data_IF_995929211149
#
_entry.id   IF_995929211149
#
_cell.length_a   1.000
_cell.length_b   1.000
_cell.length_c   1.000
_cell.angle_alpha   90.00
_cell.angle_beta   90.00
_cell.angle_gamma   90.00
#
_symmetry.space_group_name_H-M   'P 1'
#
loop_
_entity.id
_entity.type
_entity.pdbx_description
1 polymer ?
#
# COMPACT_ATOMS: atom_id res chain seq x y z
N UNK A 1 6.39 -2.35 -8.85
CA UNK A 1 6.31 -3.43 -9.47
C UNK A 1 4.75 -3.49 -10.93
N UNK A 2 5.45 -3.89 -11.12
CA UNK A 2 4.06 -4.23 -12.80
C UNK A 2 3.66 -5.90 -12.55
N UNK A 3 2.43 -5.98 -12.88
CA UNK A 3 1.73 -6.77 -12.63
C UNK A 3 1.93 -8.21 -12.04
N UNK A 4 2.56 -7.97 -10.68
CA UNK A 4 3.29 -9.47 -10.33
C UNK A 4 2.33 -10.11 -9.72
N UNK A 5 2.66 -11.51 -10.01
CA UNK A 5 1.98 -12.79 -10.14
C UNK A 5 2.52 -13.92 -9.22
N UNK A 6 2.01 -14.28 -7.85
CA UNK A 6 2.72 -14.98 -7.02
C UNK A 6 4.22 -14.46 -6.83
N UNK A 7 4.25 -13.39 -6.44
CA UNK A 7 5.18 -12.87 -6.34
C UNK A 7 5.84 -12.65 -4.59
N UNK A 8 7.19 -13.06 -4.45
CA UNK A 8 8.12 -12.20 -2.69
C UNK A 8 8.41 -11.45 -3.15
N UNK A 9 8.41 -10.03 -2.25
CA UNK A 9 9.03 -9.21 -1.70
C UNK A 9 9.92 -9.53 -0.30
N UNK A 10 10.70 -10.04 -0.15
CA UNK A 10 11.59 -9.80 0.97
C UNK A 10 12.52 -9.91 1.29
N UNK A 11 12.81 -9.65 2.68
CA UNK A 11 14.29 -9.16 3.20
C UNK A 11 14.99 -7.86 2.36
N UNK A 12 14.23 -6.89 1.78
CA UNK A 12 15.14 -5.56 1.33
C UNK A 12 14.69 -4.76 2.28
N UNK A 13 16.44 -3.46 2.02
CA UNK A 13 16.21 -2.54 2.76
C UNK A 13 15.98 -1.37 1.42
N UNK A 14 14.59 -0.47 2.03
CA UNK A 14 14.47 0.56 1.27
C UNK A 14 15.06 1.42 1.66
N UNK A 15 16.00 2.51 1.14
CA UNK A 15 16.70 3.50 2.37
C UNK A 15 16.40 4.95 1.79
N UNK A 16 15.92 5.96 1.67
CA UNK A 16 15.95 7.19 1.87
C UNK A 16 15.17 7.30 0.47
N UNK A 17 13.88 7.08 0.15
CA UNK A 17 13.10 6.87 -1.23
C UNK A 17 12.55 8.39 -0.84
N UNK A 18 12.42 9.21 -1.86
CA UNK A 18 12.20 10.68 -2.28
C UNK A 18 10.48 10.03 -2.40
N UNK A 19 9.63 9.50 -2.93
CA UNK A 19 8.67 9.21 -3.04
C UNK A 19 8.35 7.56 -2.68
N UNK A 20 7.06 7.09 -2.84
CA UNK A 20 6.81 5.79 -2.34
C UNK A 20 7.89 4.95 -2.62
N UNK A 21 8.12 4.26 -1.93
CA UNK A 21 9.24 3.14 -1.84
C UNK A 21 8.99 1.94 -2.20
N UNK A 22 7.34 1.54 -2.03
CA UNK A 22 6.23 0.38 -2.98
C UNK A 22 5.53 0.98 -3.99
N UNK A 23 5.54 0.86 -5.18
CA UNK A 23 4.39 1.34 -6.03
C UNK A 23 3.95 -0.14 -6.75
N UNK A 24 2.76 -0.34 -6.41
CA UNK A 24 1.68 -1.02 -7.34
C UNK A 24 0.45 -0.81 -8.24
N UNK A 25 1.04 0.51 -8.91
CA UNK A 25 0.21 0.88 -9.91
C UNK A 25 -0.65 0.34 -11.07
N UNK A 26 -1.74 -0.35 -10.82
CA UNK A 26 -1.99 -0.74 -12.42
C UNK A 26 -2.48 0.45 -13.73
N UNK A 27 -1.54 0.50 -14.23
CA UNK A 27 -1.98 1.24 -15.24
C UNK A 27 -2.79 0.94 -16.52
N UNK A 28 -4.01 1.37 -16.66
CA UNK A 28 -5.09 1.26 -17.64
C UNK A 28 -5.33 2.28 -18.25
N UNK A 29 -5.05 3.20 -18.01
CA UNK A 29 -4.98 4.71 -18.22
C UNK A 29 -3.98 5.51 -19.34
N UNK A 30 -4.17 5.24 -20.75
CA UNK A 30 -3.37 5.92 -21.60
C UNK A 30 -1.70 5.08 -21.59
N UNK A 31 -1.32 4.75 -21.00
CA UNK A 31 0.51 3.99 -21.76
C UNK A 31 -0.23 2.75 -21.66
N UNK A 32 -0.66 1.78 -20.34
CA UNK A 32 -1.23 0.39 -20.46
C UNK A 32 0.20 0.06 -20.23
N UNK A 33 1.06 0.28 -18.91
CA UNK A 33 2.11 -0.32 -18.99
C UNK A 33 2.39 -1.32 -17.74
N UNK A 34 1.09 -1.29 -16.93
CA UNK A 34 0.93 -2.28 -15.95
C UNK A 34 -0.61 -2.71 -15.97
N UNK A 35 -0.73 -4.32 -15.37
CA UNK A 35 -1.68 -4.51 -15.26
C UNK A 35 -1.91 -4.53 -13.71
N UNK A 36 -3.04 -5.25 -12.83
CA UNK A 36 -3.09 -5.85 -11.80
C UNK A 36 -2.49 -6.70 -10.95
N UNK A 37 -2.21 -6.46 -9.66
CA UNK A 37 -1.64 -7.70 -8.86
C UNK A 37 -2.49 -8.49 -8.67
N UNK A 38 -1.98 -9.89 -8.31
CA UNK A 38 -2.00 -11.50 -7.92
C UNK A 38 -1.24 -11.67 -6.99
N UNK A 39 -1.47 -12.01 -5.91
CA UNK A 39 -0.52 -13.20 -5.36
C UNK A 39 0.07 -12.44 -4.54
N UNK A 40 0.61 -11.42 -4.04
CA UNK A 40 2.00 -10.79 -3.57
C UNK A 40 1.82 -10.82 -1.90
N UNK A 41 3.33 -11.17 -1.32
CA UNK A 41 3.60 -11.08 -0.30
C UNK A 41 4.90 -10.22 -0.56
N UNK A 42 4.56 -9.10 0.65
CA UNK A 42 5.43 -8.24 1.29
C UNK A 42 6.19 -8.45 2.89
N UNK A 43 7.09 -8.84 2.74
CA UNK A 43 7.22 -8.97 4.12
C UNK A 43 8.83 -9.33 4.53
N UNK A 44 9.38 -9.19 5.55
CA UNK A 44 10.76 -8.74 6.30
C UNK A 44 11.42 -7.39 6.05
N UNK A 45 11.09 -6.80 4.82
CA UNK A 45 11.74 -5.49 4.59
C UNK A 45 11.95 -4.40 5.54
N UNK A 46 13.16 -3.72 5.38
CA UNK A 46 13.08 -2.40 6.25
C UNK A 46 13.01 -1.09 5.46
N UNK A 47 11.77 -0.19 5.68
CA UNK A 47 11.53 0.92 5.43
C UNK A 47 12.31 2.14 5.98
N UNK A 48 13.31 2.54 5.16
CA UNK A 48 14.10 3.87 6.05
C UNK A 48 14.28 4.96 5.65
N UNK A 49 13.06 6.10 6.21
CA UNK A 49 12.68 6.75 5.66
C UNK A 49 12.49 7.63 4.29
N UNK A 50 11.52 6.56 3.96
CA UNK A 50 10.85 6.94 2.49
C UNK A 50 10.01 8.39 2.35
N UNK A 51 9.81 8.76 1.37
CA UNK A 51 8.82 9.93 1.65
C UNK A 51 9.11 11.44 1.62
N UNK A 52 10.71 11.18 1.15
CA UNK A 52 11.33 12.50 1.59
C UNK A 52 11.22 13.60 0.67
N UNK A 53 10.34 13.44 -0.48
CA UNK A 53 10.41 14.61 -1.07
C UNK A 53 8.39 14.68 -1.21
N UNK A 54 7.66 13.91 -1.10
CA UNK A 54 6.63 13.71 -1.80
C UNK A 54 6.30 14.21 -3.14
N UNK A 55 6.76 13.62 -4.44
CA UNK A 55 7.02 13.32 -5.66
C UNK A 55 6.47 12.70 -6.09
N UNK A 56 5.78 12.91 -7.03
CA UNK A 56 4.83 11.77 -7.86
C UNK A 56 4.32 10.73 -7.74
N UNK A 57 3.27 10.17 -7.65
CA UNK A 57 2.88 8.93 -7.36
C UNK A 57 3.02 8.94 -5.55
N UNK A 58 3.11 9.90 -4.62
CA UNK A 58 3.22 9.66 -3.75
C UNK A 58 1.74 9.45 -2.37
N UNK A 59 1.54 8.82 -1.86
CA UNK A 59 0.31 8.57 -1.10
C UNK A 59 0.82 7.94 0.58
N UNK A 60 1.80 6.77 0.36
CA UNK A 60 2.23 6.47 1.51
C UNK A 60 3.85 5.82 1.18
N UNK A 61 4.35 5.20 2.06
CA UNK A 61 5.72 4.15 2.10
C UNK A 61 5.30 3.17 0.89
N UNK A 62 3.90 2.43 1.44
CA UNK A 62 3.56 1.57 0.32
C UNK A 62 2.25 2.21 -0.25
N UNK A 63 1.99 2.42 -1.63
CA UNK A 63 1.23 2.77 -2.12
C UNK A 63 0.27 1.79 -3.91
N UNK A 64 -1.13 1.21 -3.23
CA UNK A 64 -1.42 0.70 -4.43
C UNK A 64 -2.72 0.76 -4.82
N UNK A 65 -2.64 0.96 -6.24
CA UNK A 65 -4.10 2.05 -6.66
C UNK A 65 -3.84 1.50 -8.47
N UNK A 66 -5.12 1.58 -8.87
CA UNK A 66 -4.90 1.81 -10.43
C UNK A 66 -5.49 3.08 -10.77
N UNK A 67 -4.79 3.34 -12.02
CA UNK A 67 -4.97 4.45 -12.88
C UNK A 67 -6.07 3.32 -13.58
N UNK A 68 -7.01 3.74 -13.75
CA UNK A 68 -7.78 3.42 -14.41
C UNK A 68 -9.11 4.67 -14.17
N UNK A 69 -9.72 4.61 -16.04
CA UNK A 69 -10.95 5.86 -16.30
C UNK A 69 -12.44 5.23 -15.54
N UNK A 70 -12.85 6.28 -14.86
CA UNK A 70 -14.44 5.40 -14.12
C UNK A 70 -14.34 4.67 -13.45
N UNK A 71 -13.27 4.97 -12.03
CA UNK A 71 -13.21 3.29 -11.20
C UNK A 71 -14.10 3.50 -10.68
N UNK A 72 -14.93 4.09 -10.21
CA UNK A 72 -16.34 4.41 -10.03
C UNK A 72 -17.30 3.22 -10.03
N UNK A 73 -17.50 3.35 -11.55
CA UNK A 73 -18.58 2.56 -12.61
C UNK A 73 -17.95 0.98 -12.49
N UNK A 74 -16.52 0.45 -12.12
CA UNK A 74 -15.84 -0.69 -12.20
C UNK A 74 -16.98 -1.34 -10.87
N UNK A 75 -17.58 -2.78 -11.23
CA UNK A 75 -17.83 -3.99 -11.01
C UNK A 75 -16.99 -4.69 -9.99
N UNK A 76 -15.60 -5.17 -10.29
CA UNK A 76 -15.07 -5.67 -9.22
C UNK A 76 -13.86 -4.69 -8.99
N UNK A 77 -12.46 -5.01 -7.60
CA UNK A 77 -11.80 -4.77 -7.62
C UNK A 77 -10.65 -5.08 -8.73
N UNK A 78 -9.79 -3.82 -8.78
CA UNK A 78 -8.50 -4.01 -9.71
C UNK A 78 -7.90 -5.27 -9.50
N UNK A 79 -7.04 -4.95 -7.78
CA UNK A 79 -6.04 -5.59 -7.45
C UNK A 79 -6.50 -6.42 -6.64
N UNK A 80 -5.49 -7.68 -6.03
CA UNK A 80 -6.02 -8.77 -5.41
C UNK A 80 -6.60 -9.95 -6.14
N UNK A 81 -8.26 -9.80 -5.60
CA UNK A 81 -8.99 -11.15 -6.24
C UNK A 81 -9.43 -12.26 -5.92
N UNK A 82 -9.04 -12.53 -4.43
CA UNK A 82 -9.22 -13.60 -3.39
C UNK A 82 -8.95 -12.95 -2.07
N UNK A 83 -9.53 -13.40 -1.10
CA UNK A 83 -8.86 -13.08 0.17
C UNK A 83 -7.28 -13.43 0.52
N UNK A 84 -6.93 -12.62 1.09
CA UNK A 84 -5.56 -12.55 1.41
C UNK A 84 -4.53 -12.56 0.14
N UNK A 85 -5.03 -11.70 -1.00
CA UNK A 85 -4.09 -11.97 -2.31
C UNK A 85 -2.36 -10.95 -1.94
N UNK A 86 -2.92 -9.50 -1.52
CA UNK A 86 -1.89 -9.15 -1.02
C UNK A 86 -1.71 -9.02 0.78
N UNK A 87 -0.73 -9.91 1.06
CA UNK A 87 0.05 -9.82 2.32
C UNK A 87 1.30 -9.05 2.35
N UNK A 88 1.18 -8.02 3.69
CA UNK A 88 2.10 -7.11 4.23
C UNK A 88 2.29 -7.20 5.27
N UNK A 89 3.29 -7.99 5.93
CA UNK A 89 3.53 -8.41 6.89
C UNK A 89 5.16 -8.71 8.03
N UNK A 90 5.10 -8.23 8.91
CA UNK A 90 7.38 -8.12 9.44
C UNK A 90 7.91 -7.20 9.26
N UNK A 91 7.51 -6.22 8.67
CA UNK A 91 8.10 -4.89 7.89
C UNK A 91 8.17 -4.41 9.30
N UNK A 92 9.94 -3.88 8.96
CA UNK A 92 9.96 -2.62 9.65
C UNK A 92 10.13 -1.30 9.16
N UNK A 93 9.52 -0.23 9.59
CA UNK A 93 9.38 1.05 9.31
C UNK A 93 9.87 1.91 10.60
N UNK A 94 11.18 2.64 9.90
CA UNK A 94 11.79 3.57 10.50
C UNK A 94 11.49 5.12 9.60
N UNK A 95 10.68 5.62 10.14
CA UNK A 95 9.74 6.83 9.40
C UNK A 95 9.73 8.41 10.15
N UNK A 96 10.29 8.97 9.36
CA UNK A 96 9.55 10.89 10.38
C UNK A 96 8.35 11.19 9.32
N UNK A 97 7.92 10.81 9.20
CA UNK A 97 6.30 10.95 9.11
C UNK A 97 5.22 10.05 8.97
N UNK A 98 3.89 9.91 8.91
CA UNK A 98 2.96 9.00 9.72
C UNK A 98 2.25 8.57 8.58
N UNK A 99 2.09 8.30 6.31
CA UNK A 99 1.49 7.41 5.87
C UNK A 99 2.63 6.31 5.61
N UNK A 100 2.09 5.36 5.97
CA UNK A 100 2.73 4.13 5.94
C UNK A 100 1.73 2.94 4.36
N UNK A 101 0.46 2.98 4.35
CA UNK A 101 -0.12 2.57 3.29
C UNK A 101 -1.36 3.03 2.54
N UNK A 102 -1.20 3.41 1.33
CA UNK A 102 -2.44 3.57 0.64
C UNK A 102 -2.77 2.38 0.11
N UNK A 103 -4.07 2.07 -0.48
CA UNK A 103 -4.66 0.99 -1.06
C UNK A 103 -5.93 1.40 -1.53
N UNK A 104 -6.23 1.08 -3.00
CA UNK A 104 -7.29 1.82 -3.45
C UNK A 104 -7.79 0.62 -4.69
N UNK A 105 -9.10 0.13 -4.51
CA UNK A 105 -9.48 -1.23 -5.07
C UNK A 105 -8.90 -2.34 -4.98
N UNK A 106 -8.85 -2.84 -4.24
CA UNK A 106 -8.19 -4.18 -3.52
C UNK A 106 -9.40 -5.54 -2.96
N UNK A 107 -9.15 -6.35 -3.33
CA UNK A 107 -9.38 -7.55 -2.99
C UNK A 107 -8.93 -8.24 -2.26
N UNK A 108 -8.62 -8.68 -1.10
CA UNK A 108 -7.89 -9.61 0.06
C UNK A 108 -6.66 -8.90 0.23
N UNK A 109 -6.71 -8.28 1.09
CA UNK A 109 -5.44 -6.87 1.81
C UNK A 109 -5.12 -7.52 3.13
N UNK A 110 -4.39 -7.84 3.49
CA UNK A 110 -3.66 -8.21 4.79
C UNK A 110 -2.38 -6.74 4.98
N UNK A 111 -2.45 -6.60 6.59
CA UNK A 111 -1.43 -5.10 6.94
C UNK A 111 -1.09 -5.91 8.17
N UNK A 112 -0.64 -6.49 8.41
CA UNK A 112 -0.42 -6.65 9.76
C UNK A 112 1.00 -7.30 10.48
N UNK A 113 1.21 -7.30 11.77
CA UNK A 113 3.08 -7.56 12.43
C UNK A 113 4.13 -6.79 12.08
N UNK A 114 3.66 -5.40 11.17
CA UNK A 114 4.32 -4.23 10.45
C UNK A 114 5.12 -3.93 12.34
N UNK A 115 6.13 -3.39 12.69
CA UNK A 115 6.61 -2.56 13.47
C UNK A 115 7.02 -1.42 12.67
N UNK A 116 6.44 0.12 13.23
CA UNK A 116 6.64 1.09 13.43
C UNK A 116 7.98 1.81 14.59
N UNK A 117 8.66 2.53 13.84
CA UNK A 117 9.72 3.53 14.56
C UNK A 117 9.71 4.92 14.12
N UNK A 118 9.20 5.80 14.64
CA UNK A 118 9.15 7.12 14.38
C UNK A 118 10.89 7.73 14.67
N UNK A 119 11.01 8.86 13.93
CA UNK A 119 12.27 9.60 14.07
C UNK A 119 12.03 10.99 13.88
N UNK A 120 12.61 11.47 13.92
CA UNK A 120 12.69 12.95 13.65
C UNK A 120 13.86 13.60 12.68
N UNK A 121 14.42 12.78 11.69
CA UNK A 121 15.61 12.71 11.07
C UNK A 121 15.23 13.58 9.92
N UNK A 122 13.74 14.39 9.53
CA UNK A 122 13.64 15.15 8.62
C UNK A 122 12.32 15.49 9.31
N UNK A 123 11.53 16.80 8.55
CA UNK A 123 10.25 17.58 8.95
C UNK A 123 9.49 16.63 8.34
N UNK A 124 8.23 16.26 8.73
CA UNK A 124 7.04 15.61 8.55
C UNK A 124 6.45 16.49 7.41
N UNK A 125 5.73 15.97 6.26
CA UNK A 125 5.09 16.56 5.52
C UNK A 125 3.78 15.89 5.43
N UNK A 126 3.22 15.12 6.05
CA UNK A 126 2.04 14.78 6.47
C UNK A 126 1.90 14.09 7.82
N UNK A 127 2.03 14.85 8.82
CA UNK A 127 2.67 14.50 10.24
C UNK A 127 0.69 14.29 10.60
N UNK A 128 -0.27 14.94 10.07
CA UNK A 128 -1.60 14.33 10.80
C UNK A 128 -2.49 13.19 9.83
N UNK A 129 -1.79 12.90 8.47
CA UNK A 129 -1.93 11.50 8.06
C UNK A 129 -2.66 10.24 8.88
N UNK A 130 -3.44 9.63 8.55
CA UNK A 130 -3.66 8.62 8.50
C UNK A 130 -2.46 7.28 8.36
N UNK A 131 -1.89 6.39 8.75
CA UNK A 131 -1.08 5.51 8.84
C UNK A 131 -1.53 4.34 7.74
N UNK A 132 -2.79 3.87 7.58
CA UNK A 132 -2.95 3.53 6.69
C UNK A 132 -4.50 3.90 6.06
N UNK A 133 -4.77 4.30 4.93
CA UNK A 133 -6.22 4.30 4.48
C UNK A 133 -6.27 3.31 3.34
N UNK A 134 -7.66 2.77 3.35
CA UNK A 134 -7.96 2.06 2.20
C UNK A 134 -9.40 2.66 1.38
N UNK A 135 -9.24 2.65 0.35
CA UNK A 135 -10.48 3.02 -0.54
C UNK A 135 -11.06 1.59 -1.60
N UNK A 136 -12.30 1.74 -1.05
CA UNK A 136 -12.72 0.81 -2.25
C UNK A 136 -12.13 -0.61 -2.24
N UNK A 137 -12.29 -1.47 -1.42
CA UNK A 137 -11.58 -2.45 -1.05
C UNK A 137 -12.23 -3.16 -0.25
N UNK A 138 -12.25 -5.03 -0.26
CA UNK A 138 -12.97 -5.79 0.23
C UNK A 138 -12.22 -7.23 1.23
N UNK A 139 -12.50 -7.88 2.43
CA UNK A 139 -11.65 -7.94 2.62
C UNK A 139 -10.32 -7.92 3.25
N UNK A 140 -10.73 -6.94 3.73
CA UNK A 140 -9.37 -6.37 4.66
C UNK A 140 -9.07 -6.60 5.87
N UNK A 141 -7.87 -6.98 6.18
CA UNK A 141 -7.59 -7.43 7.67
C UNK A 141 -6.28 -5.97 8.44
N UNK A 142 -6.63 -4.80 8.75
CA UNK A 142 -5.24 -4.55 9.10
C UNK A 142 -5.28 -4.00 10.74
N UNK A 143 -5.11 -5.20 11.55
CA UNK A 143 -5.45 -5.12 12.69
C UNK A 143 -4.37 -4.26 13.29
N UNK A 144 -5.02 -3.22 14.38
CA UNK A 144 -4.51 -2.22 15.19
C UNK A 144 -4.54 -0.82 14.20
N UNK A 145 -5.00 -0.60 12.98
CA UNK A 145 -5.11 0.54 12.44
C UNK A 145 -6.72 0.62 12.37
N UNK A 146 -6.92 1.82 12.34
CA UNK A 146 -8.36 1.94 11.52
C UNK A 146 -8.99 1.87 10.46
N UNK A 147 -9.88 1.67 9.52
CA UNK A 147 -10.05 1.61 8.43
C UNK A 147 -10.43 3.01 8.27
N UNK A 148 -10.42 3.75 7.42
CA UNK A 148 -10.53 5.33 7.14
C UNK A 148 -11.35 5.15 5.74
N UNK A 149 -11.87 4.10 5.56
CA UNK A 149 -13.35 4.72 3.99
C UNK A 149 -14.51 3.80 4.36
N UNK A 150 -15.68 4.42 4.12
CA UNK A 150 -17.14 3.57 4.28
C UNK A 150 -17.45 2.56 3.64
N UNK A 151 -16.58 2.92 2.71
CA UNK A 151 -16.94 1.44 1.13
C UNK A 151 -15.97 0.52 1.94
N UNK A 152 -15.40 0.47 2.78
CA UNK A 152 -14.40 -1.67 2.79
C UNK A 152 -15.30 -2.14 3.83
N UNK A 153 -15.30 -3.29 3.08
CA UNK A 153 -15.87 -4.38 3.59
C UNK A 153 -14.62 -5.22 4.77
N UNK A 154 -15.23 -4.74 5.75
CA UNK A 154 -13.90 -6.00 7.10
C UNK A 154 -14.36 -7.40 7.08
N UNK A 155 -13.70 -8.42 6.82
CA UNK A 155 -13.74 -9.80 7.38
C UNK A 155 -13.53 -9.87 8.67
N UNK A 156 -14.07 -9.86 9.96
CA UNK A 156 -13.42 -10.83 10.91
C UNK A 156 -12.96 -11.59 11.50
N UNK A 157 -11.63 -12.30 11.40
CA UNK A 157 -11.65 -13.61 11.68
C UNK A 157 -11.98 -14.15 13.17
#
# INVERSE_FOLDING_TARGET
FSSPRRTVCEDNIFDHTSGTAILLCGDCNGWYESGAVRDLVIRRNKFINALTSMYQFTNAVISIYPEIPQLAAQRDYFHGGRKNAILIEKNRFYTFDSPLLYAKSVNGLVFKNNKVRKNSDYPALMPDANPVVVERCLNVYTPGYPVFDGNVITTKE
#
